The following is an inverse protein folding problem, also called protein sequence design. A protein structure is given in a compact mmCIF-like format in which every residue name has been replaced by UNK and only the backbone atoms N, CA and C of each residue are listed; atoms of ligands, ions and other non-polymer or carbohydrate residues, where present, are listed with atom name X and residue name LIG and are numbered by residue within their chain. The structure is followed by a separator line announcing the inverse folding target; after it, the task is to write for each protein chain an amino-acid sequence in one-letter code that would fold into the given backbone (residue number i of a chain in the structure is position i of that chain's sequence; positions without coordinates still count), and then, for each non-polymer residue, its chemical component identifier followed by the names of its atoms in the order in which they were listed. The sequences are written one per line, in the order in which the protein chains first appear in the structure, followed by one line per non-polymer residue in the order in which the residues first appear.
data_IF_950145288983
#
_entry.id   IF_950145288983
#
_cell.length_a   1.000
_cell.length_b   1.000
_cell.length_c   1.000
_cell.angle_alpha   90.00
_cell.angle_beta   90.00
_cell.angle_gamma   90.00
#
_symmetry.space_group_name_H-M   'P 1'
#
loop_
_entity.id
_entity.type
_entity.pdbx_description
1 polymer ?
#
# COMPACT_ATOMS: atom_id res chain seq x y z
N UNK A 1 -77.52 34.82 24.01
CA UNK A 1 -77.79 33.15 23.79
C UNK A 1 -76.98 32.75 24.73
N UNK A 2 -77.16 31.55 25.65
CA UNK A 2 -76.21 30.82 26.86
C UNK A 2 -77.70 29.68 27.04
N UNK A 3 -77.11 27.99 27.75
CA UNK A 3 -75.53 27.59 27.53
C UNK A 3 -76.00 25.71 27.36
N UNK A 4 -75.58 24.91 27.24
CA UNK A 4 -74.68 24.30 27.74
C UNK A 4 -73.68 23.07 27.51
N UNK A 5 -72.79 22.52 28.15
CA UNK A 5 -71.91 21.31 28.18
C UNK A 5 -72.80 20.40 28.27
N UNK A 6 -72.47 18.73 27.46
CA UNK A 6 -72.11 17.43 27.79
C UNK A 6 -71.44 16.65 27.15
N UNK A 7 -71.25 15.27 27.58
CA UNK A 7 -70.06 14.49 27.78
C UNK A 7 -69.81 13.21 26.97
N UNK A 8 -68.50 12.53 27.48
CA UNK A 8 -68.05 11.12 26.04
C UNK A 8 -69.00 10.41 25.47
N UNK A 9 -69.12 9.02 25.01
CA UNK A 9 -69.44 7.81 24.63
C UNK A 9 -68.30 6.98 23.89
N UNK A 10 -67.67 6.20 24.08
CA UNK A 10 -66.94 4.82 23.87
C UNK A 10 -67.90 4.09 22.77
N UNK A 11 -67.21 3.99 21.72
CA UNK A 11 -67.38 2.51 20.63
C UNK A 11 -66.69 1.81 20.49
N UNK A 12 -67.18 1.00 20.70
CA UNK A 12 -66.12 -0.59 20.73
C UNK A 12 -66.12 -1.15 19.57
N UNK A 13 -65.70 -2.31 18.91
CA UNK A 13 -65.28 -3.25 17.98
C UNK A 13 -64.23 -3.76 17.48
N UNK A 14 -63.92 -5.24 18.37
CA UNK A 14 -63.11 -6.05 17.52
C UNK A 14 -62.93 -6.29 16.10
N UNK A 15 -61.78 -6.62 15.96
CA UNK A 15 -61.68 -7.22 14.32
C UNK A 15 -60.64 -8.00 14.30
N UNK A 16 -60.23 -9.39 15.03
CA UNK A 16 -59.05 -10.37 15.05
C UNK A 16 -59.11 -10.93 13.15
N UNK A 17 -57.70 -10.26 12.72
CA UNK A 17 -57.29 -11.00 11.30
C UNK A 17 -56.04 -11.23 11.37
N UNK A 18 -55.54 -12.39 11.32
CA UNK A 18 -54.47 -13.18 11.46
C UNK A 18 -53.74 -12.57 9.69
N UNK A 19 -52.52 -12.33 10.01
CA UNK A 19 -52.00 -11.71 9.00
C UNK A 19 -50.36 -11.86 8.94
N UNK A 20 -49.85 -13.29 7.86
CA UNK A 20 -48.78 -13.74 8.30
C UNK A 20 -47.51 -12.66 7.70
N UNK A 21 -46.84 -12.52 8.17
CA UNK A 21 -45.90 -11.51 8.08
C UNK A 21 -43.93 -11.76 8.00
N UNK A 22 -43.82 -12.76 7.04
CA UNK A 22 -42.27 -13.00 6.65
C UNK A 22 -41.02 -12.01 7.16
N UNK A 23 -40.90 -12.72 8.17
CA UNK A 23 -39.24 -12.93 8.98
C UNK A 23 -38.46 -12.44 8.00
N UNK A 24 -38.16 -11.81 6.54
CA UNK A 24 -37.22 -11.00 5.66
C UNK A 24 -35.90 -11.90 6.82
N UNK A 25 -34.93 -12.82 7.03
CA UNK A 25 -33.61 -12.97 6.76
C UNK A 25 -32.84 -12.38 6.50
N UNK A 26 -31.92 -11.49 6.63
CA UNK A 26 -30.82 -10.91 5.81
C UNK A 26 -29.69 -11.94 5.73
N UNK A 27 -29.31 -12.11 4.74
CA UNK A 27 -28.24 -13.02 4.47
C UNK A 27 -26.89 -12.68 4.81
N UNK A 28 -26.40 -13.84 5.68
CA UNK A 28 -25.40 -13.13 6.27
C UNK A 28 -24.21 -12.68 5.21
N UNK A 29 -23.67 -11.94 5.68
CA UNK A 29 -22.37 -11.11 4.40
C UNK A 29 -21.27 -12.49 4.39
N UNK A 30 -21.08 -12.20 3.34
CA UNK A 30 -20.09 -13.34 2.92
C UNK A 30 -18.86 -13.51 4.05
N UNK A 31 -18.42 -14.62 4.05
CA UNK A 31 -17.17 -14.38 5.38
C UNK A 31 -15.81 -14.03 4.43
N UNK A 32 -15.33 -12.85 5.31
CA UNK A 32 -14.65 -12.50 4.56
C UNK A 32 -13.02 -13.01 4.44
N UNK A 33 -12.62 -13.81 3.13
CA UNK A 33 -11.47 -14.19 2.55
C UNK A 33 -10.69 -13.72 3.60
N UNK A 34 -9.95 -14.13 4.72
CA UNK A 34 -8.54 -13.74 5.01
C UNK A 34 -7.47 -13.97 4.14
N UNK A 35 -7.50 -12.88 3.14
CA UNK A 35 -6.14 -12.92 2.20
C UNK A 35 -4.62 -13.55 2.74
N UNK A 36 -4.74 -14.66 2.15
CA UNK A 36 -3.38 -15.68 2.45
C UNK A 36 -1.82 -14.39 2.66
N UNK A 37 -1.19 -13.69 3.46
CA UNK A 37 -0.16 -13.32 3.66
C UNK A 37 1.15 -13.58 1.92
N UNK A 38 0.54 -12.45 1.75
CA UNK A 38 1.59 -11.84 0.17
C UNK A 38 3.33 -12.04 0.64
N UNK A 39 3.57 -13.68 -0.44
CA UNK A 39 4.95 -13.45 0.43
C UNK A 39 5.89 -12.75 -1.27
N UNK A 40 6.73 -11.58 -0.54
CA UNK A 40 6.94 -11.23 -1.41
C UNK A 40 8.58 -11.42 -1.78
N UNK A 41 9.18 -12.12 -2.79
CA UNK A 41 10.90 -12.14 -2.49
C UNK A 41 11.39 -10.85 -2.53
N UNK A 42 12.81 -11.07 -2.03
CA UNK A 42 13.67 -10.18 -1.85
C UNK A 42 15.05 -11.23 -2.58
N UNK A 43 15.59 -10.51 -3.44
CA UNK A 43 16.69 -10.58 -4.70
C UNK A 43 17.91 -9.91 -4.34
N UNK A 44 19.18 -10.65 -4.55
CA UNK A 44 19.88 -9.81 -4.83
C UNK A 44 20.02 -9.47 -6.46
N UNK A 45 20.50 -8.18 -6.41
CA UNK A 45 20.64 -7.75 -7.98
C UNK A 45 22.18 -7.69 -8.44
N UNK A 46 22.23 -7.67 -9.70
CA UNK A 46 23.69 -8.06 -10.11
C UNK A 46 24.08 -6.51 -11.25
N UNK A 47 24.56 -6.75 -12.32
CA UNK A 47 25.20 -6.12 -13.35
C UNK A 47 24.47 -6.08 -14.57
N UNK A 48 23.48 -6.87 -14.53
CA UNK A 48 22.43 -7.07 -15.62
C UNK A 48 21.14 -6.39 -14.97
N UNK A 49 20.95 -5.94 -13.86
CA UNK A 49 19.73 -5.20 -13.43
C UNK A 49 19.99 -3.84 -13.42
N UNK A 50 21.24 -3.56 -14.13
CA UNK A 50 21.30 -1.83 -13.64
C UNK A 50 20.34 -0.98 -14.37
N UNK A 51 19.69 -1.55 -15.59
CA UNK A 51 18.48 -0.57 -16.12
C UNK A 51 17.73 -0.87 -16.04
N UNK A 52 17.00 -1.27 -15.13
CA UNK A 52 16.54 -1.79 -13.83
C UNK A 52 16.20 -1.08 -12.43
N UNK A 53 17.51 -1.03 -11.91
CA UNK A 53 17.64 0.07 -10.76
C UNK A 53 17.53 1.92 -11.57
N UNK A 54 17.72 1.67 -12.87
CA UNK A 54 17.96 3.25 -12.97
C UNK A 54 16.37 3.77 -13.44
N UNK A 55 15.30 2.83 -13.74
CA UNK A 55 14.24 3.01 -13.86
C UNK A 55 12.95 3.10 -12.74
N UNK A 56 13.60 2.05 -11.67
CA UNK A 56 13.09 2.50 -10.12
C UNK A 56 13.33 3.63 -9.64
N UNK A 57 14.63 4.13 -9.86
CA UNK A 57 15.06 5.50 -9.09
C UNK A 57 14.20 6.53 -10.06
N UNK A 58 14.24 6.44 -11.26
CA UNK A 58 13.39 7.47 -11.63
C UNK A 58 12.04 7.71 -11.78
N UNK A 59 11.64 6.39 -11.20
CA UNK A 59 9.85 7.00 -11.18
C UNK A 59 10.29 7.35 -9.71
N UNK A 60 11.14 7.52 -8.66
CA UNK A 60 10.05 8.30 -7.73
C UNK A 60 10.05 9.02 -7.64
N UNK A 61 9.53 10.26 -6.84
CA UNK A 61 9.25 11.64 -6.74
C UNK A 61 10.08 12.30 -6.43
N UNK A 62 10.37 13.23 -6.30
CA UNK A 62 11.55 14.09 -6.07
C UNK A 62 11.53 14.43 -5.03
N UNK A 63 10.39 14.05 -3.56
CA UNK A 63 10.65 14.23 -2.31
C UNK A 63 11.63 12.83 -1.72
N UNK A 64 10.81 11.25 -2.50
CA UNK A 64 11.46 9.83 -2.25
C UNK A 64 12.79 10.49 -2.79
N UNK A 65 13.57 11.37 -3.91
CA UNK A 65 14.45 11.06 -4.64
C UNK A 65 15.71 11.90 -3.54
N UNK A 66 14.96 12.72 -2.32
CA UNK A 66 15.55 14.11 -2.09
C UNK A 66 15.86 13.19 -0.29
N UNK A 67 15.08 11.94 0.21
CA UNK A 67 15.18 11.05 1.29
C UNK A 67 16.67 9.88 0.86
N UNK A 68 16.46 9.40 -0.28
CA UNK A 68 17.40 8.60 -1.15
C UNK A 68 18.40 8.94 -1.13
N UNK A 69 19.04 10.56 -1.66
CA UNK A 69 20.34 10.63 -1.82
C UNK A 69 20.91 12.02 -0.84
N UNK A 70 19.87 12.19 -0.18
CA UNK A 70 20.30 13.14 1.12
C UNK A 70 20.11 14.77 0.23
N UNK A 71 19.74 14.78 -1.02
CA UNK A 71 20.06 15.97 -2.27
C UNK A 71 18.72 15.79 -3.34
N UNK A 72 18.21 17.08 -4.09
CA UNK A 72 17.34 16.71 -4.93
C UNK A 72 18.25 16.02 -6.24
N UNK A 73 18.29 14.43 -6.29
CA UNK A 73 18.83 14.24 -7.33
C UNK A 73 18.27 14.71 -9.25
N UNK A 74 19.13 15.01 -10.01
CA UNK A 74 18.34 14.64 -10.94
C UNK A 74 18.41 14.24 -11.83
N UNK A 75 17.64 13.53 -12.95
CA UNK A 75 17.35 12.14 -13.61
C UNK A 75 19.58 11.88 -14.04
N UNK A 76 19.94 13.30 -14.83
CA UNK A 76 21.84 12.86 -15.00
C UNK A 76 22.47 12.11 -13.66
N UNK A 77 22.09 12.95 -12.41
CA UNK A 77 22.65 12.47 -11.39
C UNK A 77 22.52 10.99 -11.13
N UNK A 78 21.20 10.35 -10.97
CA UNK A 78 20.67 9.19 -10.68
C UNK A 78 21.31 8.27 -11.85
N UNK A 79 21.61 9.09 -12.98
CA UNK A 79 22.34 7.92 -14.15
C UNK A 79 23.90 7.58 -13.77
N UNK A 80 24.20 9.16 -12.76
CA UNK A 80 25.52 8.59 -12.57
C UNK A 80 25.50 7.72 -11.74
N UNK A 81 24.97 8.07 -10.68
CA UNK A 81 25.04 7.05 -9.83
C UNK A 81 24.63 5.54 -10.28
N UNK A 82 24.20 5.13 -10.83
CA UNK A 82 23.85 3.49 -10.84
C UNK A 82 25.09 3.21 -11.71
N UNK A 83 25.48 3.94 -12.98
CA UNK A 83 26.50 3.50 -13.67
C UNK A 83 27.70 3.07 -12.61
N UNK A 84 28.04 4.31 -11.53
CA UNK A 84 28.88 3.96 -10.57
C UNK A 84 28.56 2.42 -9.98
N UNK A 85 27.53 2.10 -9.37
CA UNK A 85 27.61 0.81 -8.64
C UNK A 85 28.28 0.01 -8.65
N UNK A 86 29.58 -0.20 -7.68
CA UNK A 86 30.14 -1.48 -8.26
C UNK A 86 29.36 -2.52 -7.27
N UNK A 87 28.89 -3.05 -8.12
CA UNK A 87 28.53 -5.02 -7.37
C UNK A 87 29.37 -6.07 -7.18
N UNK A 88 30.56 -5.56 -7.17
CA UNK A 88 31.80 -6.56 -6.81
C UNK A 88 31.88 -6.32 -5.51
N UNK A 89 31.83 -4.80 -4.83
CA UNK A 89 31.78 -4.44 -3.50
C UNK A 89 30.26 -4.31 -2.97
N UNK A 90 29.79 -3.93 -3.49
CA UNK A 90 28.29 -3.44 -2.89
C UNK A 90 27.45 -4.63 -3.17
N UNK A 91 26.43 -4.64 -2.26
CA UNK A 91 25.41 -5.65 -2.22
C UNK A 91 24.26 -4.82 -2.75
N UNK A 92 23.65 -5.18 -3.43
CA UNK A 92 22.34 -3.94 -4.17
C UNK A 92 20.85 -5.38 -3.56
N UNK A 93 19.69 -5.25 -3.21
CA UNK A 93 18.86 -5.95 -2.96
C UNK A 93 17.35 -5.04 -3.66
N UNK A 94 17.16 -5.87 -4.57
CA UNK A 94 15.70 -5.41 -5.15
C UNK A 94 14.34 -6.35 -4.64
N UNK A 95 13.12 -5.92 -4.72
CA UNK A 95 11.72 -6.81 -5.36
C UNK A 95 10.93 -5.76 -6.27
N UNK A 96 10.60 -7.48 -6.30
CA UNK A 96 10.07 -7.16 -8.04
C UNK A 96 8.10 -7.76 -7.70
N UNK A 97 7.59 -6.92 -8.74
CA UNK A 97 6.21 -7.30 -8.95
C UNK A 97 6.10 -8.51 -9.85
N UNK A 98 5.19 -8.80 -9.90
CA UNK A 98 4.51 -9.83 -10.86
C UNK A 98 4.63 -9.41 -12.02
N UNK A 99 4.83 -8.36 -12.73
CA UNK A 99 5.31 -7.60 -13.81
C UNK A 99 6.61 -7.52 -14.45
N UNK A 100 7.74 -7.96 -13.24
CA UNK A 100 8.69 -8.06 -13.09
C UNK A 100 9.26 -6.48 -13.17
N UNK A 101 8.54 -5.70 -12.70
CA UNK A 101 9.29 -4.43 -12.51
C UNK A 101 9.49 -3.93 -10.59
N UNK A 102 10.59 -3.70 -10.73
CA UNK A 102 11.54 -3.21 -9.93
C UNK A 102 10.97 -2.27 -8.77
N UNK A 103 10.10 -2.49 -7.66
CA UNK A 103 9.32 -1.71 -7.18
C UNK A 103 9.81 -1.30 -5.53
N UNK A 104 11.13 -2.17 -5.37
CA UNK A 104 12.06 -1.51 -4.42
C UNK A 104 13.71 -1.76 -4.44
N UNK A 105 14.08 -0.93 -3.82
CA UNK A 105 15.61 -1.19 -3.76
C UNK A 105 16.45 -0.86 -2.72
N UNK A 106 17.42 -2.15 -2.44
CA UNK A 106 18.23 -1.43 -1.24
C UNK A 106 19.51 -1.51 -1.17
N UNK A 107 20.37 -0.57 -0.93
CA UNK A 107 22.00 -0.75 -1.40
C UNK A 107 22.69 -0.33 -0.28
N UNK A 108 23.88 -1.15 -0.15
CA UNK A 108 24.56 -0.95 0.72
C UNK A 108 26.31 -0.95 0.23
N UNK A 109 26.66 0.04 0.16
CA UNK A 109 27.69 0.69 -0.11
C UNK A 109 28.27 0.67 0.82
N UNK A 110 29.90 -0.32 0.83
CA UNK A 110 30.91 -1.14 1.95
C UNK A 110 31.73 0.69 1.82
N UNK A 111 32.54 0.91 2.74
CA UNK A 111 33.38 1.78 2.57
C UNK A 111 35.05 1.24 2.27
N UNK A 112 35.42 2.19 1.59
CA UNK A 112 36.91 1.67 1.17
C UNK A 112 37.80 1.36 2.09
N UNK A 113 37.89 0.18 1.64
CA UNK A 113 38.97 -0.63 2.58
C UNK A 113 38.22 -1.32 3.78
N UNK A 114 37.19 -1.18 4.08
CA UNK A 114 36.07 -1.77 5.67
C UNK A 114 34.96 -2.55 5.06
N UNK A 115 35.22 -3.55 4.94
CA UNK A 115 34.28 -5.02 4.98
C UNK A 115 32.61 -4.88 5.58
N UNK A 116 33.14 -4.12 6.98
CA UNK A 116 32.06 -3.92 8.60
C UNK A 116 31.52 -2.74 8.59
N UNK A 117 31.80 -1.71 7.60
CA UNK A 117 31.09 -0.55 7.67
C UNK A 117 30.73 -0.19 5.99
N UNK A 118 29.23 0.14 6.48
CA UNK A 118 28.61 0.43 4.79
C UNK A 118 27.51 1.34 5.27
N UNK A 119 27.32 2.65 3.78
CA UNK A 119 26.26 3.12 4.12
C UNK A 119 24.76 2.70 3.65
N UNK A 120 23.94 2.52 4.30
CA UNK A 120 22.48 1.63 4.16
C UNK A 120 21.65 2.99 2.78
N UNK A 121 21.37 2.83 1.85
CA UNK A 121 20.04 3.22 1.20
C UNK A 121 19.05 2.73 0.73
N UNK A 122 17.92 2.55 0.64
CA UNK A 122 16.53 2.37 0.57
C UNK A 122 15.53 3.46 -0.34
N UNK A 123 14.89 2.76 -0.97
CA UNK A 123 14.41 2.98 -1.73
C UNK A 123 13.02 2.12 -2.27
N UNK A 124 11.64 2.77 -2.10
CA UNK A 124 10.47 2.06 -2.60
C UNK A 124 9.26 3.04 -3.26
N UNK A 125 8.57 2.62 -4.48
CA UNK A 125 7.76 3.38 -5.14
C UNK A 125 6.30 3.50 -4.05
N UNK A 126 6.09 4.78 -4.36
CA UNK A 126 5.05 5.89 -3.52
C UNK A 126 4.40 4.59 -3.50
N UNK A 127 3.08 3.42 -4.09
CA UNK A 127 2.26 2.86 -3.76
C UNK A 127 2.32 1.72 -3.16
N UNK A 128 3.70 1.17 -3.26
CA UNK A 128 4.34 0.13 -1.97
C UNK A 128 4.41 0.38 -0.78
N UNK A 129 4.04 1.33 -0.36
CA UNK A 129 4.41 1.80 0.83
C UNK A 129 3.62 2.03 2.12
N UNK A 130 3.31 1.41 3.60
CA UNK A 130 2.22 1.31 4.52
C UNK A 130 2.20 2.92 4.84
#
# INVERSE_FOLDING_TARGET
MNPPAKPPHSGSIQASASGQGHTQATPPAPPKTRALPLMIPIRSLGPAQREQIRHHLLSLSSRDRYLRFGYPATDVQVGSYVQGLDFSRDEVFGILNRKLELIAVAHLAYAEGNETTAEFGVSVLSHYRG
#
